data_IF_321815898989
#
_entry.id   IF_321815898989
#
_cell.length_a   1.000
_cell.length_b   1.000
_cell.length_c   1.000
_cell.angle_alpha   90.00
_cell.angle_beta   90.00
_cell.angle_gamma   90.00
#
_symmetry.space_group_name_H-M   'P 1'
#
loop_
_entity.id
_entity.type
_entity.pdbx_description
1 polymer ?
#
# COMPACT_ATOMS: atom_id res chain seq x y z
N UNK A 1 -63.12 70.02 49.73
CA UNK A 1 -64.51 69.07 50.09
C UNK A 1 -64.89 69.16 48.04
N UNK A 2 -64.17 67.99 47.54
CA UNK A 2 -64.55 67.26 46.26
C UNK A 2 -63.11 66.95 45.35
N UNK A 3 -62.65 65.63 45.81
CA UNK A 3 -61.69 65.26 44.83
C UNK A 3 -62.76 63.85 44.07
N UNK A 4 -63.27 64.26 42.50
CA UNK A 4 -63.63 63.11 42.10
C UNK A 4 -62.47 62.44 41.95
N UNK A 5 -62.25 60.95 41.90
CA UNK A 5 -61.80 59.74 41.38
C UNK A 5 -61.87 59.98 40.60
N UNK A 6 -61.59 60.06 39.04
CA UNK A 6 -61.71 59.46 37.81
C UNK A 6 -61.08 58.21 37.40
N UNK A 7 -62.49 57.39 37.53
CA UNK A 7 -62.04 56.05 36.96
C UNK A 7 -61.73 55.76 35.29
N UNK A 8 -60.23 55.32 35.28
CA UNK A 8 -59.42 54.78 33.85
C UNK A 8 -60.08 53.41 33.98
N UNK A 9 -60.31 52.67 32.57
CA UNK A 9 -61.00 51.30 32.56
C UNK A 9 -59.13 50.49 32.42
N UNK A 10 -58.54 49.79 33.04
CA UNK A 10 -57.90 49.21 32.96
C UNK A 10 -57.83 47.77 31.90
N UNK A 11 -57.51 48.40 30.39
CA UNK A 11 -57.36 47.72 29.18
C UNK A 11 -56.82 46.51 29.47
N UNK A 12 -57.25 45.13 29.70
CA UNK A 12 -57.20 44.23 29.86
C UNK A 12 -56.27 43.52 28.12
N UNK A 13 -55.45 43.21 28.08
CA UNK A 13 -54.88 42.51 26.50
C UNK A 13 -54.88 41.31 27.22
N UNK A 14 -55.89 40.30 26.47
CA UNK A 14 -56.08 39.07 26.51
C UNK A 14 -55.04 38.42 25.20
N UNK A 15 -54.25 38.23 25.43
CA UNK A 15 -53.66 36.95 23.72
C UNK A 15 -54.37 36.05 24.45
N UNK A 16 -55.62 35.26 23.21
CA UNK A 16 -55.62 34.32 22.86
C UNK A 16 -55.19 33.30 21.77
N UNK A 17 -54.42 32.76 21.92
CA UNK A 17 -53.77 31.52 21.30
C UNK A 17 -54.45 30.40 21.06
N UNK A 18 -55.08 30.35 19.55
CA UNK A 18 -55.64 29.22 19.71
C UNK A 18 -54.98 27.86 18.66
N UNK A 19 -54.43 26.46 19.19
CA UNK A 19 -53.92 25.80 18.09
C UNK A 19 -54.96 24.85 17.89
N UNK A 20 -54.61 24.95 16.47
CA UNK A 20 -55.70 23.00 16.09
C UNK A 20 -54.35 22.08 15.60
N UNK A 21 -54.90 21.18 15.96
CA UNK A 21 -53.75 19.89 16.41
C UNK A 21 -53.60 18.92 15.29
N UNK A 22 -54.10 18.93 14.28
CA UNK A 22 -54.48 17.92 12.80
C UNK A 22 -53.12 17.93 12.35
N UNK A 23 -51.70 19.07 12.00
CA UNK A 23 -50.94 19.30 11.14
C UNK A 23 -49.87 18.71 11.77
N UNK A 24 -48.70 18.05 11.51
CA UNK A 24 -47.39 17.57 11.57
C UNK A 24 -46.47 18.87 11.32
N UNK A 25 -45.86 19.56 12.07
CA UNK A 25 -44.39 21.17 11.79
C UNK A 25 -45.48 21.95 10.83
N UNK A 26 -46.60 22.93 11.56
CA UNK A 26 -46.32 24.26 10.86
C UNK A 26 -45.75 25.24 11.46
N UNK A 27 -45.26 25.47 11.10
CA UNK A 27 -44.22 27.52 11.59
C UNK A 27 -45.52 27.86 11.22
N UNK A 28 -45.46 28.59 12.49
CA UNK A 28 -46.96 29.51 12.54
C UNK A 28 -46.28 30.59 12.30
N UNK A 29 -46.61 31.81 11.35
CA UNK A 29 -46.74 33.38 11.68
C UNK A 29 -47.28 34.28 13.04
N UNK A 30 -46.88 34.68 14.08
CA UNK A 30 -47.28 35.15 15.12
C UNK A 30 -47.19 36.07 14.47
N UNK A 31 -48.62 37.09 14.29
CA UNK A 31 -48.74 38.39 14.09
C UNK A 31 -48.85 39.26 15.63
N UNK A 32 -47.88 39.60 16.40
CA UNK A 32 -47.88 40.46 17.92
C UNK A 32 -48.18 41.73 17.32
N UNK A 33 -49.75 42.16 17.01
CA UNK A 33 -49.92 43.73 17.10
C UNK A 33 -50.07 44.54 18.88
N UNK A 34 -49.25 45.25 18.76
CA UNK A 34 -49.02 46.18 19.95
C UNK A 34 -50.49 46.87 20.30
N UNK A 35 -51.33 46.86 21.07
CA UNK A 35 -52.74 47.38 21.29
C UNK A 35 -52.00 49.28 21.32
N UNK A 36 -52.60 50.17 21.10
CA UNK A 36 -52.40 51.66 21.21
C UNK A 36 -51.65 52.10 22.78
N UNK A 37 -50.64 52.33 22.39
CA UNK A 37 -49.95 52.86 24.31
C UNK A 37 -50.28 54.08 24.13
N UNK A 38 -50.79 54.86 25.42
CA UNK A 38 -50.90 55.86 25.37
C UNK A 38 -49.94 56.61 25.21
N UNK A 39 -50.00 57.53 24.72
CA UNK A 39 -49.06 58.66 23.95
C UNK A 39 -48.68 59.74 25.23
N UNK A 40 -47.70 59.53 25.20
CA UNK A 40 -46.89 61.02 25.92
C UNK A 40 -46.59 61.67 25.68
N UNK A 41 -47.20 63.15 25.79
CA UNK A 41 -47.06 64.72 24.88
C UNK A 41 -45.48 64.61 24.85
N UNK A 42 -45.09 64.59 23.63
CA UNK A 42 -44.10 65.34 23.21
C UNK A 42 -43.04 64.21 22.57
N UNK A 43 -43.60 62.96 22.25
CA UNK A 43 -42.46 62.10 21.25
C UNK A 43 -43.00 62.23 19.89
N UNK A 44 -41.89 61.87 18.65
CA UNK A 44 -42.00 62.28 17.52
C UNK A 44 -42.37 61.07 16.94
N UNK A 45 -43.47 61.11 16.02
CA UNK A 45 -44.14 59.50 15.80
C UNK A 45 -43.44 58.56 14.94
N UNK A 46 -43.15 57.49 15.75
CA UNK A 46 -42.82 56.63 14.99
C UNK A 46 -43.79 55.51 14.85
N UNK A 47 -44.18 55.25 13.72
CA UNK A 47 -45.01 54.15 13.48
C UNK A 47 -44.48 52.61 13.49
N UNK A 48 -44.72 52.05 14.91
CA UNK A 48 -43.90 50.95 14.80
C UNK A 48 -44.89 49.68 14.08
N UNK A 49 -44.43 49.52 13.17
CA UNK A 49 -45.37 48.93 11.82
C UNK A 49 -45.58 47.25 12.82
N UNK A 50 -46.35 46.37 12.01
CA UNK A 50 -46.66 44.71 12.84
C UNK A 50 -45.04 44.44 12.66
N UNK A 51 -44.27 43.95 14.32
CA UNK A 51 -42.91 42.85 13.99
C UNK A 51 -43.86 41.99 14.01
N UNK A 52 -43.24 40.83 12.66
CA UNK A 52 -43.37 39.84 12.44
C UNK A 52 -42.40 39.14 13.16
N UNK A 53 -42.25 37.85 13.91
CA UNK A 53 -41.27 37.51 14.20
C UNK A 53 -41.97 35.79 14.04
N UNK A 54 -40.94 34.99 13.04
CA UNK A 54 -41.66 33.56 13.03
C UNK A 54 -40.91 33.06 14.58
N UNK A 55 -42.15 32.49 15.05
CA UNK A 55 -41.89 31.39 16.17
C UNK A 55 -42.07 30.11 15.34
N UNK A 56 -40.83 29.54 15.68
CA UNK A 56 -40.44 28.14 15.04
C UNK A 56 -41.07 27.48 16.76
N UNK A 57 -42.52 26.95 16.63
CA UNK A 57 -42.79 25.58 17.48
C UNK A 57 -41.96 23.86 16.88
N UNK A 58 -41.20 24.11 17.66
CA UNK A 58 -40.64 22.68 17.56
C UNK A 58 -41.68 21.47 18.83
N UNK A 59 -42.68 20.90 17.41
CA UNK A 59 -43.22 19.77 17.78
C UNK A 59 -42.06 18.93 18.33
N UNK A 60 -42.38 18.18 19.93
CA UNK A 60 -41.20 17.34 20.50
C UNK A 60 -42.21 15.96 20.06
N UNK A 61 -43.00 15.51 19.52
CA UNK A 61 -43.62 14.53 19.11
C UNK A 61 -42.68 14.03 18.07
N UNK A 62 -41.95 12.88 18.85
CA UNK A 62 -41.14 12.24 18.22
C UNK A 62 -39.65 11.85 18.84
N UNK A 63 -39.31 10.72 18.62
CA UNK A 63 -37.98 9.76 19.52
C UNK A 63 -36.93 11.09 19.20
N UNK A 64 -36.32 11.16 20.30
CA UNK A 64 -35.41 11.85 20.10
C UNK A 64 -33.66 10.97 19.55
N UNK A 65 -33.82 9.71 19.95
CA UNK A 65 -32.73 8.44 19.44
C UNK A 65 -33.47 7.77 18.83
N UNK A 66 -33.30 7.99 17.22
CA UNK A 66 -33.41 7.20 15.77
C UNK A 66 -32.25 5.78 16.44
N UNK A 67 -32.71 4.80 16.54
CA UNK A 67 -31.64 3.34 16.49
C UNK A 67 -31.17 2.95 15.17
N UNK A 68 -30.59 4.29 14.48
CA UNK A 68 -29.69 4.16 13.22
C UNK A 68 -28.08 3.88 14.00
N UNK A 69 -27.34 2.87 13.64
CA UNK A 69 -26.28 2.72 13.11
C UNK A 69 -25.29 3.20 12.35
N UNK A 70 -24.33 4.22 12.19
CA UNK A 70 -23.60 4.16 11.17
C UNK A 70 -21.88 4.01 11.32
N UNK A 71 -21.28 3.15 10.72
CA UNK A 71 -20.31 2.97 10.74
C UNK A 71 -19.47 2.73 9.53
N UNK A 72 -18.02 2.13 9.27
CA UNK A 72 -17.37 1.80 8.35
C UNK A 72 -17.47 0.02 8.53
N UNK A 73 -17.53 -0.72 7.81
CA UNK A 73 -16.91 -2.13 7.70
C UNK A 73 -15.64 -2.46 7.30
N UNK A 74 -15.07 -3.14 8.01
CA UNK A 74 -13.73 -3.87 7.75
C UNK A 74 -12.66 -2.03 8.24
N UNK A 75 -11.87 -1.98 7.44
CA UNK A 75 -10.39 -0.82 7.33
C UNK A 75 -11.63 0.85 7.37
N UNK A 76 -11.15 1.47 7.92
CA UNK A 76 -11.73 3.01 8.06
C UNK A 76 -10.52 3.39 7.69
N UNK A 77 -9.30 3.02 6.79
CA UNK A 77 -7.91 3.66 6.17
C UNK A 77 -8.31 3.73 4.75
N UNK A 78 -8.37 4.80 4.46
CA UNK A 78 -7.99 5.51 2.60
C UNK A 78 -6.64 5.68 2.60
N UNK A 79 -5.75 5.32 1.70
CA UNK A 79 -4.23 4.86 1.15
C UNK A 79 -4.39 6.53 0.85
N UNK A 80 -2.94 6.90 1.63
CA UNK A 80 -3.35 8.65 1.18
C UNK A 80 -1.53 8.95 0.62
N UNK A 81 -1.77 8.50 -0.87
CA UNK A 81 -0.65 8.42 -1.65
C UNK A 81 -1.02 9.99 -2.77
N UNK A 82 -1.69 10.78 -2.63
CA UNK A 82 -2.46 11.69 -3.61
C UNK A 82 -2.90 10.91 -5.07
N UNK A 83 -2.96 9.91 -5.59
CA UNK A 83 -2.80 8.84 -6.60
C UNK A 83 -3.89 7.65 -7.02
N UNK A 84 -3.67 7.33 -5.77
CA UNK A 84 -4.74 5.89 -5.50
C UNK A 84 -6.11 6.43 -5.33
N UNK A 85 -7.22 5.64 -5.43
CA UNK A 85 -8.41 5.66 -5.23
C UNK A 85 -9.33 4.07 -4.26
N UNK A 86 -8.97 4.78 -3.64
CA UNK A 86 -9.59 3.70 -2.29
C UNK A 86 -11.48 3.40 -2.20
N UNK A 87 -11.72 2.70 -1.93
CA UNK A 87 -13.15 2.23 -1.87
C UNK A 87 -13.12 1.84 -0.05
N UNK A 88 -14.13 2.48 0.30
CA UNK A 88 -14.84 2.40 2.03
C UNK A 88 -15.90 1.55 1.59
N UNK A 89 -16.31 0.66 2.30
CA UNK A 89 -17.23 -0.01 2.88
C UNK A 89 -18.22 0.89 3.80
N UNK A 90 -18.96 1.51 4.12
CA UNK A 90 -20.02 2.25 5.01
C UNK A 90 -21.67 1.92 4.93
N UNK A 91 -21.51 1.33 6.41
CA UNK A 91 -23.69 0.83 6.90
C UNK A 91 -23.93 1.45 7.58
N UNK A 92 -25.55 1.41 6.80
CA UNK A 92 -26.05 1.91 7.82
C UNK A 92 -27.02 1.28 8.30
N UNK A 93 -27.12 0.47 9.63
CA UNK A 93 -28.33 -0.37 10.20
C UNK A 93 -29.42 -0.01 11.17
N UNK A 94 -30.71 -0.63 11.02
CA UNK A 94 -31.57 -0.58 12.17
C UNK A 94 -31.06 -1.29 12.94
N UNK A 95 -30.37 -0.65 14.26
CA UNK A 95 -30.07 -1.52 15.17
C UNK A 95 -31.27 -1.99 16.54
N UNK A 96 -32.51 -1.52 16.78
CA UNK A 96 -34.22 -2.28 16.77
C UNK A 96 -34.31 -3.41 16.76
N UNK A 97 -34.44 -3.89 17.40
CA UNK A 97 -34.74 -6.06 17.63
C UNK A 97 -36.13 -6.08 17.04
N UNK A 98 -37.24 -4.74 17.47
CA UNK A 98 -38.77 -5.27 17.19
C UNK A 98 -39.23 -4.23 16.17
N UNK A 99 -38.85 -2.81 15.80
CA UNK A 99 -39.27 -1.75 15.27
C UNK A 99 -38.71 -1.66 14.15
N UNK A 100 -39.44 -1.49 12.78
CA UNK A 100 -38.99 -0.80 11.93
C UNK A 100 -39.39 0.11 11.52
N UNK A 101 -38.04 0.87 10.83
CA UNK A 101 -37.73 2.70 10.79
C UNK A 101 -38.75 2.88 9.40
N UNK A 102 -39.90 3.52 9.12
CA UNK A 102 -40.55 4.13 8.26
C UNK A 102 -39.44 4.62 7.34
N UNK A 103 -39.90 4.71 6.19
CA UNK A 103 -39.24 5.27 4.80
C UNK A 103 -40.28 5.94 4.02
N UNK A 104 -40.22 6.97 3.51
CA UNK A 104 -41.23 7.83 2.94
C UNK A 104 -40.13 7.59 1.78
N UNK A 105 -40.95 7.35 0.74
CA UNK A 105 -40.46 7.57 -0.98
C UNK A 105 -40.24 8.36 -2.00
N UNK A 106 -41.96 9.06 -1.32
CA UNK A 106 -42.11 10.20 -2.67
C UNK A 106 -42.64 11.39 -1.81
N UNK A 107 -42.34 12.69 -2.74
CA UNK A 107 -43.63 13.88 -1.91
C UNK A 107 -42.11 14.95 -1.23
N UNK A 108 -42.88 15.71 -0.56
CA UNK A 108 -41.83 16.95 0.29
C UNK A 108 -41.53 16.28 1.32
N UNK A 109 -42.07 15.56 1.90
CA UNK A 109 -41.49 15.24 3.48
C UNK A 109 -40.82 13.78 2.99
N UNK A 110 -40.42 13.51 1.67
CA UNK A 110 -39.72 11.93 1.91
C UNK A 110 -38.50 11.75 2.98
N UNK A 111 -38.64 10.98 3.12
CA UNK A 111 -36.74 10.15 4.02
C UNK A 111 -35.62 10.54 3.29
N UNK A 112 -34.78 11.15 3.91
CA UNK A 112 -33.63 11.36 2.87
C UNK A 112 -32.13 11.35 4.31
N UNK A 113 -31.47 10.32 4.03
CA UNK A 113 -29.86 10.19 4.17
C UNK A 113 -28.95 10.64 3.17
N UNK A 114 -28.28 11.87 4.20
CA UNK A 114 -27.47 12.42 3.50
C UNK A 114 -26.48 12.18 4.11
N UNK A 115 -24.90 11.50 2.95
CA UNK A 115 -23.84 11.62 3.87
C UNK A 115 -23.29 13.16 2.96
N UNK A 116 -21.92 13.37 4.21
CA UNK A 116 -21.38 14.93 3.67
C UNK A 116 -20.34 14.40 4.80
N UNK A 117 -18.96 14.78 3.84
CA UNK A 117 -17.67 15.24 3.98
C UNK A 117 -16.95 16.47 3.91
N UNK A 118 -16.29 16.99 4.84
CA UNK A 118 -15.73 18.16 4.39
C UNK A 118 -14.30 17.86 3.31
N UNK A 119 -14.28 19.02 2.49
CA UNK A 119 -13.15 18.79 1.54
C UNK A 119 -12.30 20.77 1.91
N UNK A 120 -10.88 20.59 1.63
CA UNK A 120 -10.43 21.40 1.39
C UNK A 120 -10.03 22.51 0.26
N UNK A 121 -9.80 23.70 -0.04
CA UNK A 121 -10.09 24.78 -0.86
C UNK A 121 -8.23 23.89 -1.48
N UNK A 122 -7.95 23.74 -2.85
CA UNK A 122 -6.52 23.67 -3.20
C UNK A 122 -5.45 24.21 -2.70
N UNK A 123 -4.85 23.49 -2.09
CA UNK A 123 -3.64 23.79 -1.09
C UNK A 123 -4.07 24.64 0.03
N UNK A 124 -5.35 24.44 0.40
CA UNK A 124 -5.20 24.43 2.25
C UNK A 124 -4.98 22.93 3.19
N UNK A 125 -4.39 23.39 4.01
CA UNK A 125 -4.29 22.64 4.97
C UNK A 125 -5.02 22.05 6.10
N UNK A 126 -6.35 22.06 5.54
CA UNK A 126 -7.28 21.52 6.99
C UNK A 126 -7.05 19.89 7.41
N UNK A 127 -6.73 19.39 8.39
CA UNK A 127 -6.36 18.09 8.58
C UNK A 127 -8.00 17.19 8.57
N UNK A 128 -9.01 17.81 8.95
CA UNK A 128 -10.59 17.26 9.02
C UNK A 128 -10.79 17.73 7.53
N UNK A 129 -10.13 17.76 6.56
CA UNK A 129 -11.10 17.39 5.31
C UNK A 129 -10.57 15.91 4.84
N UNK A 130 -11.39 15.36 3.94
CA UNK A 130 -11.18 14.05 3.21
C UNK A 130 -10.32 14.35 2.14
N UNK A 131 -10.92 15.29 1.24
CA UNK A 131 -9.93 15.51 0.03
C UNK A 131 -9.99 16.68 -0.29
N UNK A 132 -9.23 17.21 -1.65
CA UNK A 132 -8.83 18.77 -1.70
C UNK A 132 -10.09 18.68 -3.13
N UNK A 133 -10.78 18.46 -3.93
CA UNK A 133 -11.74 18.51 -4.69
C UNK A 133 -12.69 17.40 -4.81
N UNK A 134 -14.19 17.60 -5.15
CA UNK A 134 -15.28 17.15 -4.76
C UNK A 134 -15.50 15.67 -5.92
N UNK A 135 -14.65 16.16 -7.17
CA UNK A 135 -14.40 14.72 -7.93
C UNK A 135 -13.51 13.14 -7.65
N UNK A 136 -12.58 13.97 -6.71
CA UNK A 136 -12.01 12.72 -5.47
C UNK A 136 -12.48 11.76 -4.69
N UNK A 137 -13.71 12.29 -4.31
CA UNK A 137 -14.99 11.40 -3.55
C UNK A 137 -16.18 10.85 -4.52
N UNK A 138 -16.49 9.95 -4.00
CA UNK A 138 -17.91 9.34 -4.89
C UNK A 138 -18.38 8.53 -3.79
N UNK A 139 -19.69 8.01 -4.12
CA UNK A 139 -20.51 7.77 -3.34
C UNK A 139 -21.41 6.88 -4.13
N UNK A 140 -21.73 5.67 -3.77
CA UNK A 140 -22.76 4.86 -4.73
C UNK A 140 -23.02 3.93 -3.63
N UNK A 141 -24.50 3.47 -3.41
CA UNK A 141 -25.51 3.52 -2.48
C UNK A 141 -25.86 1.56 -3.20
N UNK A 142 -26.19 0.80 -2.36
CA UNK A 142 -27.01 0.07 -2.75
C UNK A 142 -28.51 -0.40 -1.79
N UNK A 143 -29.42 -0.44 -2.79
CA UNK A 143 -30.88 -1.10 -1.65
C UNK A 143 -30.91 -1.31 -0.71
N UNK A 144 -31.84 -1.42 0.14
CA UNK A 144 -32.20 -2.10 1.47
C UNK A 144 -32.00 -3.20 1.12
N UNK A 145 -30.81 -3.85 1.99
CA UNK A 145 -30.40 -5.34 2.37
C UNK A 145 -31.14 -6.07 3.81
N UNK A 146 -31.87 -6.84 3.28
CA UNK A 146 -32.19 -7.61 4.34
C UNK A 146 -31.27 -8.51 5.25
N UNK A 147 -31.66 -9.15 6.31
CA UNK A 147 -30.91 -10.02 7.25
C UNK A 147 -30.80 -11.37 6.05
N UNK A 148 -28.90 -11.86 6.19
CA UNK A 148 -28.59 -12.72 5.10
C UNK A 148 -28.52 -12.15 4.14
N UNK A 149 -28.31 -11.18 3.06
CA UNK A 149 -27.73 -10.78 2.58
C UNK A 149 -26.15 -10.88 2.61
N UNK A 150 -25.51 -11.10 1.23
CA UNK A 150 -23.63 -10.97 1.57
C UNK A 150 -23.61 -9.63 1.16
N UNK A 151 -22.89 -9.51 2.16
CA UNK A 151 -22.23 -8.13 2.22
C UNK A 151 -21.71 -7.89 0.82
N UNK A 152 -21.57 -6.53 0.50
CA UNK A 152 -20.75 -6.26 -0.79
C UNK A 152 -19.30 -5.83 -0.86
N UNK A 153 -18.25 -6.27 -1.68
CA UNK A 153 -17.47 -5.84 -1.49
C UNK A 153 -16.89 -4.97 -1.93
N UNK A 154 -16.78 -3.63 -1.53
CA UNK A 154 -16.63 -2.21 -1.93
C UNK A 154 -14.68 -2.19 -2.52
N UNK A 155 -13.93 -3.32 -3.08
CA UNK A 155 -13.07 -3.26 -4.03
C UNK A 155 -13.57 -3.80 -5.58
N UNK A 156 -14.92 -4.56 -5.57
CA UNK A 156 -15.68 -5.32 -6.95
C UNK A 156 -16.80 -4.52 -7.59
N UNK A 157 -15.96 -3.77 -8.58
CA UNK A 157 -16.75 -2.92 -9.04
C UNK A 157 -18.80 -3.19 -10.03
N UNK A 158 -18.57 -4.29 -9.84
CA UNK A 158 -19.60 -5.43 -10.34
C UNK A 158 -20.74 -5.92 -9.09
N UNK A 159 -20.16 -5.45 -7.80
CA UNK A 159 -21.02 -5.90 -6.94
C UNK A 159 -22.13 -3.91 -6.71
N UNK A 160 -21.59 -3.47 -7.21
CA UNK A 160 -22.36 -1.67 -7.54
C UNK A 160 -23.09 -1.18 -8.81
N UNK A 161 -24.08 -1.50 -8.78
CA UNK A 161 -25.25 -1.01 -10.12
C UNK A 161 -24.92 0.18 -10.45
N UNK A 162 -24.89 0.73 -9.11
CA UNK A 162 -25.86 2.59 -9.01
C UNK A 162 -25.30 3.51 -10.07
N UNK A 163 -25.28 4.44 -10.70
CA UNK A 163 -24.46 5.64 -11.22
C UNK A 163 -24.04 5.98 -9.68
N UNK A 164 -22.57 7.11 -9.45
CA UNK A 164 -22.59 7.32 -8.33
C UNK A 164 -23.63 8.86 -8.11
N UNK A 165 -23.81 8.78 -6.85
CA UNK A 165 -24.70 9.76 -6.49
C UNK A 165 -23.75 10.98 -6.62
N UNK A 166 -24.80 11.89 -7.47
CA UNK A 166 -24.49 13.65 -7.98
C UNK A 166 -23.88 14.09 -6.42
N UNK A 167 -22.76 14.67 -6.57
CA UNK A 167 -22.73 15.57 -5.59
C UNK A 167 -22.98 16.79 -5.49
N UNK A 168 -23.42 17.03 -4.19
CA UNK A 168 -23.77 18.55 -4.09
C UNK A 168 -22.66 19.40 -2.97
N UNK A 169 -22.10 20.27 -3.58
CA UNK A 169 -21.11 21.11 -2.84
C UNK A 169 -21.38 22.39 -2.46
N UNK A 170 -21.32 22.19 -1.06
CA UNK A 170 -21.86 23.39 -0.47
C UNK A 170 -20.94 24.11 0.27
N UNK A 171 -19.93 25.32 -0.58
CA UNK A 171 -18.93 25.65 0.07
C UNK A 171 -17.77 24.40 0.48
N UNK A 172 -17.32 24.08 1.65
CA UNK A 172 -16.07 22.94 1.81
C UNK A 172 -16.90 21.96 2.08
N UNK A 173 -18.28 21.94 2.50
CA UNK A 173 -19.09 20.53 2.54
C UNK A 173 -19.57 19.89 1.06
N UNK A 174 -19.11 18.60 0.88
CA UNK A 174 -19.77 17.60 -0.10
C UNK A 174 -20.99 16.88 0.28
N UNK A 175 -21.89 17.17 -0.13
CA UNK A 175 -23.33 16.16 0.04
C UNK A 175 -23.75 15.30 -0.83
N UNK A 176 -24.09 14.39 -0.30
CA UNK A 176 -24.99 13.04 -1.57
C UNK A 176 -26.15 12.74 -0.66
N UNK A 177 -27.17 13.17 -1.60
CA UNK A 177 -28.58 12.77 -0.47
C UNK A 177 -29.17 11.55 -1.43
N UNK A 178 -29.33 10.52 -0.63
CA UNK A 178 -29.76 9.30 -0.64
C UNK A 178 -31.40 9.71 -0.28
N UNK A 179 -32.60 9.70 -1.21
CA UNK A 179 -33.62 9.38 -0.89
C UNK A 179 -33.66 8.89 -0.87
N UNK A 180 -35.75 8.49 -0.46
CA UNK A 180 -36.36 6.86 -0.20
C UNK A 180 -36.70 6.42 -1.39
N UNK A 181 -36.98 7.17 -2.33
CA UNK A 181 -36.93 5.97 -3.55
C UNK A 181 -35.41 4.86 -4.03
N UNK A 182 -34.52 5.82 -4.03
CA UNK A 182 -32.87 5.13 -3.62
C UNK A 182 -32.94 3.98 -3.11
N UNK A 183 -33.99 4.25 -1.77
CA UNK A 183 -33.03 3.18 -0.26
C UNK A 183 -34.01 2.22 -1.01
N UNK A 184 -35.12 2.17 -1.91
CA UNK A 184 -35.95 0.88 -2.84
C UNK A 184 -37.08 0.10 -1.61
N UNK A 185 -36.64 0.19 -0.77
CA UNK A 185 -38.19 -0.26 0.62
C UNK A 185 -38.43 1.21 1.40
N UNK A 186 -39.50 0.61 1.56
CA UNK A 186 -40.82 1.44 2.38
C UNK A 186 -40.53 1.62 4.10
N UNK A 187 -39.53 0.62 4.21
CA UNK A 187 -39.10 0.70 5.68
C UNK A 187 -37.80 0.09 5.93
N UNK A 188 -36.73 0.47 6.85
CA UNK A 188 -36.08 -0.43 7.13
C UNK A 188 -35.91 -1.57 8.49
N UNK A 189 -36.33 -2.93 7.73
CA UNK A 189 -36.53 -3.61 9.38
C UNK A 189 -35.40 -3.55 10.70
N UNK A 190 -35.97 -4.40 11.63
CA UNK A 190 -34.77 -4.57 12.63
C UNK A 190 -33.68 -5.09 11.86
N UNK A 191 -32.65 -4.91 12.25
CA UNK A 191 -31.33 -5.36 11.64
C UNK A 191 -31.15 -5.63 9.75
N UNK A 192 -31.99 -4.62 9.10
CA UNK A 192 -32.01 -4.16 7.61
C UNK A 192 -30.94 -3.28 7.55
N UNK A 193 -29.76 -3.32 6.63
CA UNK A 193 -28.77 -2.69 6.47
C UNK A 193 -28.60 -1.88 5.09
N UNK A 194 -28.39 -0.44 5.08
CA UNK A 194 -27.97 0.42 3.81
C UNK A 194 -26.42 0.18 3.23
N UNK A 195 -25.74 -0.44 2.51
CA UNK A 195 -24.73 -0.14 2.13
C UNK A 195 -23.92 1.24 1.03
N UNK A 196 -23.37 1.55 1.66
CA UNK A 196 -23.00 2.72 0.64
C UNK A 196 -20.88 2.33 0.42
N UNK A 197 -20.48 2.61 -0.49
CA UNK A 197 -18.93 2.61 -1.46
C UNK A 197 -18.64 3.85 -1.25
N UNK A 198 -18.02 4.22 -0.62
CA UNK A 198 -17.39 5.81 -0.45
C UNK A 198 -16.16 5.34 -1.02
N UNK A 199 -16.17 6.19 -2.40
CA UNK A 199 -14.66 5.55 -3.07
C UNK A 199 -13.43 6.95 -2.71
N UNK A 200 -12.10 7.40 -2.37
CA UNK A 200 -11.96 8.35 -2.01
C UNK A 200 -9.85 8.14 -2.54
N UNK A 201 -9.63 9.30 -3.24
CA UNK A 201 -8.10 9.85 -3.77
C UNK A 201 -7.93 11.04 -2.95
N UNK A 202 -6.62 11.27 -1.57
CA UNK A 202 -6.43 11.69 -1.57
C UNK A 202 -4.79 12.09 -1.19
N UNK A 203 -3.87 13.33 -1.32
CA UNK A 203 -2.77 13.16 -0.68
C UNK A 203 -2.71 14.45 0.10
N UNK A 204 -3.95 14.85 0.78
CA UNK A 204 -3.55 15.36 2.00
C UNK A 204 -3.01 15.07 3.17
N UNK A 205 -2.66 15.80 4.70
CA UNK A 205 -2.17 15.52 5.47
C UNK A 205 -2.72 14.11 6.34
N UNK A 206 -1.80 13.12 6.65
CA UNK A 206 -2.54 12.05 6.99
C UNK A 206 -2.84 12.15 8.64
N UNK A 207 -4.32 11.55 8.70
CA UNK A 207 -4.75 11.47 9.94
C UNK A 207 -6.30 11.28 9.91
N UNK A 208 -6.72 11.35 10.77
CA UNK A 208 -8.26 11.30 11.04
C UNK A 208 -9.27 12.52 9.93
N UNK A 209 -10.75 11.89 9.61
CA UNK A 209 -11.19 13.44 9.47
C UNK A 209 -12.67 12.11 9.09
N UNK A 210 -13.77 13.18 9.58
CA UNK A 210 -15.37 12.58 9.99
C UNK A 210 -15.90 12.50 8.78
N UNK A 211 -16.99 11.28 8.60
CA UNK A 211 -17.65 11.49 7.48
C UNK A 211 -19.48 11.33 8.36
N UNK A 212 -19.98 12.41 7.98
CA UNK A 212 -21.21 12.32 8.47
C UNK A 212 -22.75 11.94 7.96
N UNK A 213 -23.83 11.34 8.48
CA UNK A 213 -24.82 11.62 8.42
C UNK A 213 -25.71 11.86 8.83
N UNK A 214 -25.86 13.08 8.22
CA UNK A 214 -27.04 13.90 8.46
C UNK A 214 -28.63 12.88 7.65
N UNK A 215 -29.79 12.51 8.87
CA UNK A 215 -31.06 11.70 8.41
C UNK A 215 -32.31 12.61 9.03
N UNK A 216 -32.88 13.17 7.55
CA UNK A 216 -34.35 13.70 7.47
C UNK A 216 -35.01 12.96 7.31
N UNK A 217 -36.59 13.59 7.71
CA UNK A 217 -37.59 12.82 8.23
C UNK A 217 -38.23 11.97 8.31
N UNK A 218 -38.08 10.71 8.64
CA UNK A 218 -37.78 10.01 9.24
C UNK A 218 -39.51 9.74 10.07
N UNK A 219 -40.01 9.56 9.79
CA UNK A 219 -41.57 9.23 10.37
C UNK A 219 -41.29 8.66 12.15
N UNK A 220 -41.89 9.42 13.04
CA UNK A 220 -41.75 9.39 14.47
C UNK A 220 -40.60 9.52 15.65
N UNK A 221 -39.43 9.93 14.41
CA UNK A 221 -38.28 10.40 14.88
C UNK A 221 -37.45 11.58 15.12
N UNK A 222 -36.51 12.67 15.51
CA UNK A 222 -36.24 13.54 15.25
C UNK A 222 -35.10 13.74 13.69
N UNK A 223 -35.03 14.56 13.11
CA UNK A 223 -33.96 14.86 12.24
C UNK A 223 -32.47 14.86 13.27
N UNK A 224 -31.58 14.52 12.51
CA UNK A 224 -30.45 14.67 13.66
C UNK A 224 -29.22 13.70 12.59
N UNK A 225 -28.23 13.72 13.20
CA UNK A 225 -26.80 13.19 12.55
C UNK A 225 -26.34 11.88 13.19
N UNK A 226 -24.86 11.24 12.52
CA UNK A 226 -24.29 10.16 12.98
C UNK A 226 -22.50 10.49 11.99
N UNK A 227 -22.18 9.82 12.99
CA UNK A 227 -20.56 10.58 11.51
C UNK A 227 -19.62 8.99 12.67
N UNK A 228 -18.89 8.46 11.47
CA UNK A 228 -17.98 8.03 11.37
C UNK A 228 -16.45 8.13 11.52
N UNK A 229 -15.14 7.95 11.63
CA UNK A 229 -13.72 8.10 11.60
C UNK A 229 -13.38 7.55 10.57
N UNK A 230 -13.18 7.98 9.15
CA UNK A 230 -11.47 7.64 8.32
C UNK A 230 -10.56 8.18 8.38
N UNK A 231 -9.47 7.23 8.51
CA UNK A 231 -7.79 7.63 8.41
C UNK A 231 -7.36 7.85 7.26
N UNK A 232 -6.61 8.94 6.89
CA UNK A 232 -5.97 8.89 5.63
C UNK A 232 -4.31 7.99 6.34
N UNK A 233 -4.14 7.48 5.76
CA UNK A 233 -2.60 6.46 5.78
C UNK A 233 -2.00 6.39 4.81
N UNK A 234 -0.37 6.17 4.89
CA UNK A 234 0.07 5.07 3.86
C UNK A 234 0.18 4.15 4.34
N UNK A 235 -0.60 3.45 5.50
CA UNK A 235 -0.20 2.41 6.07
C UNK A 235 -1.69 1.76 5.79
N UNK A 236 -2.25 0.66 5.07
CA UNK A 236 -3.37 0.25 5.12
C UNK A 236 -3.60 -1.45 5.26
N UNK A 237 -5.07 -1.42 6.22
CA UNK A 237 -5.21 -2.69 6.23
C UNK A 237 -6.01 -3.12 5.13
N UNK A 238 -6.31 -3.98 4.20
CA UNK A 238 -7.00 -4.43 3.36
C UNK A 238 -7.59 -6.22 3.48
N UNK A 239 -8.52 -6.06 3.33
CA UNK A 239 -9.67 -7.28 3.62
C UNK A 239 -10.05 -7.83 1.85
N UNK A 240 -9.35 -8.96 1.76
CA UNK A 240 -9.52 -8.84 0.05
C UNK A 240 -10.57 -9.71 0.41
N UNK A 241 -12.04 -9.98 -0.75
CA UNK A 241 -12.79 -11.33 -0.60
C UNK A 241 -12.68 -12.61 -0.66
N UNK A 242 -11.29 -12.57 -0.64
CA UNK A 242 -10.59 -14.33 0.11
C UNK A 242 -11.05 -14.77 1.50
N UNK A 243 -11.33 -13.79 2.42
CA UNK A 243 -11.36 -13.79 3.57
C UNK A 243 -9.97 -13.66 4.48
N UNK A 244 -8.76 -13.27 3.44
CA UNK A 244 -8.08 -13.01 4.51
C UNK A 244 -7.34 -11.50 4.65
N UNK A 245 -6.38 -11.11 5.46
CA UNK A 245 -6.58 -9.66 5.61
C UNK A 245 -4.56 -9.52 5.53
N UNK A 246 -4.76 -8.26 4.71
CA UNK A 246 -2.97 -7.76 3.68
C UNK A 246 -2.80 -6.28 4.59
N UNK A 247 -1.46 -6.41 4.35
CA UNK A 247 -0.77 -4.82 5.11
C UNK A 247 0.06 -4.58 3.93
N UNK A 248 -0.82 -3.37 3.28
CA UNK A 248 0.15 -2.38 2.55
C UNK A 248 0.99 -1.04 2.95
N UNK A 249 1.55 -1.08 2.75
CA UNK A 249 2.68 0.46 2.51
C UNK A 249 2.80 0.93 1.04
N UNK A 250 1.75 2.26 1.21
CA UNK A 250 2.18 2.74 -0.17
C UNK A 250 1.20 2.25 -1.60
N UNK A 251 0.39 0.84 -1.07
CA UNK A 251 -0.21 -0.05 -1.62
C UNK A 251 -1.64 -0.07 -1.04
N UNK A 252 -3.07 0.19 -2.00
CA UNK A 252 -3.91 -0.77 -1.65
C UNK A 252 -4.57 -1.72 -1.94
N UNK A 253 -3.60 -2.35 -2.84
CA UNK A 253 -3.84 -3.99 -3.56
C UNK A 253 -2.51 -4.69 -3.06
N UNK A 254 -2.45 -5.02 -2.13
CA UNK A 254 -0.97 -5.62 -1.59
C UNK A 254 -1.26 -7.16 -2.05
N UNK A 255 -0.27 -7.55 -3.01
CA UNK A 255 -0.24 -9.38 -3.58
C UNK A 255 0.19 -9.99 -2.13
N UNK A 256 0.88 -9.74 -1.77
CA UNK A 256 1.36 -10.60 -0.49
C UNK A 256 1.02 -9.74 0.61
N UNK A 257 0.96 -10.68 2.06
CA UNK A 257 0.42 -10.33 3.38
C UNK A 257 0.73 -8.97 3.62
N UNK A 258 2.04 -8.83 3.67
CA UNK A 258 2.83 -7.31 3.77
C UNK A 258 3.49 -7.61 2.30
N UNK A 259 3.00 -6.25 1.73
CA UNK A 259 3.47 -5.41 0.47
C UNK A 259 3.86 -3.90 0.56
N UNK A 260 5.11 -3.72 0.29
CA UNK A 260 5.94 -2.05 0.55
C UNK A 260 6.12 -1.79 -1.12
N UNK A 261 5.62 -0.46 -1.35
CA UNK A 261 6.01 0.03 -2.45
C UNK A 261 7.22 1.31 -2.53
N UNK A 262 7.43 1.71 -3.40
CA UNK A 262 8.49 2.89 -3.34
C UNK A 262 10.33 2.11 -2.59
N UNK A 263 10.62 2.69 -1.56
CA UNK A 263 11.92 2.43 -0.94
C UNK A 263 11.74 1.74 0.57
N UNK A 264 12.08 0.20 0.68
CA UNK A 264 12.01 -0.07 2.06
C UNK A 264 13.51 0.28 3.13
N UNK A 265 13.67 0.93 4.11
CA UNK A 265 14.96 1.33 4.81
C UNK A 265 14.61 0.25 6.39
N UNK A 266 15.41 -0.79 6.14
CA UNK A 266 15.21 -1.22 7.52
C UNK A 266 16.72 -1.24 8.42
N UNK A 267 16.39 -0.87 9.79
CA UNK A 267 17.70 -0.27 11.05
C UNK A 267 17.02 0.85 12.14
N UNK A 268 17.79 0.87 12.88
CA UNK A 268 17.73 1.61 13.92
C UNK A 268 18.12 3.35 13.62
N UNK A 269 19.25 3.47 12.68
CA UNK A 269 19.98 4.55 12.45
C UNK A 269 19.62 4.54 11.25
N UNK A 270 20.00 3.80 9.80
CA UNK A 270 19.28 3.87 8.90
C UNK A 270 17.95 4.18 8.37
N UNK A 271 16.95 3.82 8.99
CA UNK A 271 15.59 4.14 8.88
C UNK A 271 15.01 5.74 9.07
N UNK A 272 15.74 6.37 9.39
CA UNK A 272 15.95 8.16 9.50
C UNK A 272 16.81 8.89 9.15
N UNK A 273 17.77 8.38 8.37
CA UNK A 273 18.90 9.02 7.77
C UNK A 273 19.02 8.93 6.33
N UNK A 274 18.59 7.45 5.92
CA UNK A 274 19.14 7.12 4.57
C UNK A 274 17.40 6.41 3.56
N UNK A 275 17.33 7.25 2.37
CA UNK A 275 16.29 6.76 1.44
C UNK A 275 16.80 5.61 0.82
N UNK A 276 16.06 4.69 0.82
CA UNK A 276 16.36 3.28 -0.21
C UNK A 276 15.92 3.89 -1.49
N UNK A 277 16.76 3.59 -2.52
CA UNK A 277 15.90 3.48 -3.58
C UNK A 277 14.71 3.39 -3.92
N UNK A 278 14.33 3.92 -5.27
CA UNK A 278 12.82 3.56 -5.91
C UNK A 278 12.98 1.94 -5.99
N UNK A 279 11.94 1.68 -5.31
CA UNK A 279 11.64 -0.18 -5.89
C UNK A 279 13.03 -0.93 -4.69
N UNK A 280 13.46 -0.67 -4.00
CA UNK A 280 14.76 -0.50 -4.05
C UNK A 280 14.64 -1.34 -2.12
N UNK A 281 15.53 -2.02 -1.37
CA UNK A 281 15.74 -2.43 0.00
C UNK A 281 17.21 -1.68 0.07
N UNK A 282 17.33 -1.38 1.88
CA UNK A 282 18.37 -0.87 2.18
C UNK A 282 18.44 -1.56 3.31
N UNK A 283 19.11 -2.20 3.79
CA UNK A 283 19.37 -2.74 5.19
C UNK A 283 20.47 -2.30 5.88
N UNK A 284 20.73 -1.90 7.47
CA UNK A 284 21.69 -1.69 8.22
C UNK A 284 21.65 -3.36 9.02
N UNK A 285 22.74 -3.91 8.74
CA UNK A 285 23.17 -4.73 9.72
C UNK A 285 23.29 -6.07 9.04
N UNK A 286 23.35 -7.42 9.49
CA UNK A 286 23.66 -8.48 8.92
C UNK A 286 21.71 -8.54 8.55
N UNK A 287 22.36 -9.44 6.89
CA UNK A 287 20.62 -9.83 6.35
C UNK A 287 20.81 -11.72 6.22
N UNK A 288 20.07 -12.06 7.18
CA UNK A 288 20.40 -13.49 7.04
C UNK A 288 19.06 -14.19 6.42
N UNK A 289 19.53 -15.18 5.23
CA UNK A 289 18.06 -16.06 4.51
C UNK A 289 18.52 -16.85 4.84
N UNK A 290 17.54 -17.79 5.46
CA UNK A 290 17.22 -19.04 5.93
C UNK A 290 18.24 -19.65 7.21
N UNK A 291 18.31 -18.44 7.66
CA UNK A 291 19.24 -18.45 8.94
C UNK A 291 18.52 -17.38 10.17
N UNK A 292 18.31 -17.76 11.63
CA UNK A 292 18.36 -16.54 12.54
C UNK A 292 19.91 -16.15 13.06
N UNK A 293 21.19 -16.79 12.83
CA UNK A 293 22.18 -15.91 13.28
C UNK A 293 23.22 -15.60 11.75
N UNK A 294 22.71 -15.02 11.36
CA UNK A 294 23.72 -14.71 10.41
C UNK A 294 25.15 -14.02 10.93
N UNK A 295 26.18 -14.35 10.23
CA UNK A 295 27.59 -14.43 10.81
C UNK A 295 28.52 -13.50 9.93
N UNK A 296 27.77 -13.05 8.94
CA UNK A 296 28.14 -12.44 8.23
C UNK A 296 27.21 -11.10 7.46
N UNK A 297 27.50 -10.13 6.94
CA UNK A 297 26.47 -8.85 6.21
C UNK A 297 25.39 -9.52 5.18
N UNK A 298 25.74 -10.31 4.26
CA UNK A 298 25.03 -11.66 4.07
C UNK A 298 25.45 -12.69 3.98
N UNK A 299 24.39 -13.98 5.06
CA UNK A 299 24.34 -14.97 5.25
C UNK A 299 23.49 -15.67 4.65
N UNK A 300 23.48 -16.14 3.36
CA UNK A 300 22.40 -17.42 3.01
C UNK A 300 22.90 -18.62 3.12
N UNK A 301 22.11 -19.64 4.11
CA UNK A 301 22.32 -21.06 4.76
C UNK A 301 20.63 -21.47 3.79
N UNK A 302 21.17 -22.64 3.12
CA UNK A 302 20.24 -23.32 2.76
C UNK A 302 20.28 -24.42 2.75
N UNK A 303 19.18 -25.51 3.50
CA UNK A 303 19.04 -26.98 4.37
C UNK A 303 18.42 -28.09 2.91
N UNK A 304 19.28 -29.06 3.10
CA UNK A 304 18.44 -29.90 1.75
C UNK A 304 19.31 -29.95 0.54
N UNK A 305 18.49 -30.34 -0.85
CA UNK A 305 18.52 -29.86 -1.93
C UNK A 305 18.03 -28.51 -2.55
N UNK A 306 18.91 -28.30 -3.58
CA UNK A 306 18.68 -26.94 -4.38
C UNK A 306 19.72 -26.10 -4.54
N UNK A 307 19.36 -25.00 -4.59
CA UNK A 307 20.58 -23.60 -4.80
C UNK A 307 19.92 -22.42 -3.44
N UNK A 308 21.22 -22.54 -2.83
CA UNK A 308 21.39 -21.45 -2.17
C UNK A 308 21.12 -19.87 -2.63
N UNK A 309 21.99 -19.54 -3.42
CA UNK A 309 21.44 -18.33 -4.59
C UNK A 309 21.95 -18.93 -5.66
N UNK A 310 20.64 -17.81 -6.63
CA UNK A 310 21.15 -18.19 -8.48
C UNK A 310 21.02 -16.78 -8.95
N UNK A 311 21.96 -16.48 -9.64
CA UNK A 311 21.74 -14.65 -10.82
C UNK A 311 21.76 -15.45 -11.72
N UNK A 312 21.09 -14.50 -12.46
CA UNK A 312 20.33 -14.64 -13.96
C UNK A 312 20.81 -13.46 -15.15
N UNK A 313 21.27 -13.18 -16.01
CA UNK A 313 21.35 -12.49 -16.50
C UNK A 313 22.35 -11.26 -16.40
N UNK A 314 22.48 -10.21 -17.08
CA UNK A 314 23.40 -9.04 -16.89
C UNK A 314 25.06 -9.63 -16.55
N UNK A 315 25.81 -8.71 -16.32
CA UNK A 315 27.37 -9.08 -16.11
C UNK A 315 27.57 -10.41 -14.65
N UNK A 316 26.46 -10.55 -14.51
CA UNK A 316 26.76 -11.96 -13.39
C UNK A 316 27.22 -11.39 -11.80
N UNK A 317 28.40 -12.10 -11.69
CA UNK A 317 28.27 -11.53 -10.06
C UNK A 317 30.50 -11.14 -9.61
N UNK A 318 30.16 -9.81 -9.66
CA UNK A 318 31.12 -8.99 -9.65
C UNK A 318 32.17 -9.37 -8.14
N UNK A 319 33.17 -9.63 -7.86
CA UNK A 319 33.85 -9.71 -6.75
C UNK A 319 35.14 -8.20 -6.70
N UNK A 320 35.52 -7.68 -5.64
CA UNK A 320 36.08 -6.74 -5.98
C UNK A 320 36.68 -5.86 -4.59
N UNK A 321 38.07 -5.50 -4.94
CA UNK A 321 38.28 -4.70 -3.49
C UNK A 321 38.93 -5.32 -2.20
N UNK A 322 38.90 -6.24 -2.91
CA UNK A 322 39.27 -7.59 -2.05
C UNK A 322 41.05 -7.33 -1.74
N UNK A 323 41.62 -7.11 -0.45
CA UNK A 323 42.91 -6.60 -0.28
C UNK A 323 43.33 -7.06 1.02
N UNK A 324 44.78 -6.96 1.24
CA UNK A 324 45.62 -8.19 2.31
C UNK A 324 45.56 -9.91 1.47
N UNK A 325 45.92 -10.60 3.16
CA UNK A 325 45.98 -11.85 3.11
C UNK A 325 44.80 -11.96 2.85
N UNK A 326 43.76 -12.05 2.15
CA UNK A 326 42.40 -13.23 2.32
C UNK A 326 41.75 -13.50 1.45
N UNK A 327 41.07 -14.14 0.87
CA UNK A 327 40.27 -15.38 0.01
C UNK A 327 39.03 -14.28 -0.50
N UNK A 328 39.03 -13.74 -2.11
CA UNK A 328 38.08 -13.08 -2.45
C UNK A 328 37.13 -14.11 -2.47
N UNK A 329 37.01 -15.53 -2.85
CA UNK A 329 35.85 -16.46 -2.87
C UNK A 329 37.07 -17.85 -2.49
N UNK A 330 36.09 -18.32 -1.06
CA UNK A 330 36.89 -19.88 -0.83
C UNK A 330 35.13 -20.37 -1.01
N UNK A 331 35.89 -22.15 -1.42
CA UNK A 331 34.53 -23.21 -2.13
C UNK A 331 34.99 -24.35 -1.36
N UNK A 332 33.95 -24.56 -0.36
CA UNK A 332 34.27 -25.74 0.53
C UNK A 332 33.01 -26.70 0.18
N UNK A 333 33.37 -28.04 -0.37
CA UNK A 333 32.98 -29.03 -0.86
C UNK A 333 33.01 -30.18 -0.81
N UNK A 334 32.43 -31.20 -0.32
CA UNK A 334 31.98 -32.71 0.17
C UNK A 334 31.90 -33.39 -0.65
N UNK A 335 31.27 -32.96 -2.11
CA UNK A 335 30.45 -33.83 -2.79
C UNK A 335 30.83 -34.65 -3.41
N UNK A 336 30.76 -36.44 -3.57
CA UNK A 336 31.06 -37.41 -4.24
C UNK A 336 31.30 -37.71 -5.35
N UNK A 337 30.44 -36.75 -5.96
CA UNK A 337 29.77 -37.12 -7.53
C UNK A 337 29.73 -35.86 -8.83
N UNK A 338 29.76 -34.70 -8.15
CA UNK A 338 29.71 -33.24 -9.07
C UNK A 338 30.96 -32.29 -8.77
N UNK A 339 31.32 -31.82 -9.82
CA UNK A 339 32.08 -30.80 -9.36
C UNK A 339 31.90 -29.54 -8.22
N UNK A 340 33.06 -29.36 -7.98
CA UNK A 340 32.82 -28.26 -6.61
C UNK A 340 32.78 -26.98 -7.77
N UNK A 341 33.72 -26.83 -8.44
CA UNK A 341 33.00 -25.65 -9.64
C UNK A 341 32.60 -26.09 -11.39
N UNK A 342 31.71 -26.17 -11.89
CA UNK A 342 31.81 -26.01 -12.98
C UNK A 342 31.35 -24.79 -13.73
N UNK A 343 32.06 -24.70 -14.71
CA UNK A 343 31.96 -23.62 -15.59
C UNK A 343 32.02 -23.71 -17.10
N UNK A 344 30.69 -23.80 -17.74
CA UNK A 344 30.16 -23.58 -19.33
C UNK A 344 29.74 -22.51 -19.92
N UNK A 345 30.67 -22.24 -20.87
CA UNK A 345 30.56 -21.15 -21.82
C UNK A 345 30.47 -21.97 -23.26
N UNK A 346 28.97 -21.39 -23.53
CA UNK A 346 28.51 -21.33 -24.90
C UNK A 346 29.27 -20.80 -25.72
N UNK A 347 29.18 -19.45 -25.53
CA UNK A 347 29.80 -18.25 -26.75
C UNK A 347 31.09 -18.31 -26.84
N UNK A 348 31.85 -17.49 -27.73
CA UNK A 348 33.61 -17.51 -28.45
C UNK A 348 34.56 -16.97 -27.48
N UNK A 349 34.03 -16.45 -26.51
CA UNK A 349 35.33 -16.56 -25.08
C UNK A 349 35.53 -17.34 -24.76
N UNK A 350 36.50 -16.64 -23.54
CA UNK A 350 37.12 -17.87 -22.67
C UNK A 350 36.29 -18.14 -21.32
N UNK A 351 35.90 -19.46 -21.13
CA UNK A 351 35.28 -19.49 -20.05
C UNK A 351 35.51 -19.37 -18.72
N UNK A 352 37.30 -19.31 -18.54
CA UNK A 352 38.07 -18.79 -17.76
C UNK A 352 39.05 -17.77 -18.42
N UNK A 353 39.28 -16.90 -17.39
CA UNK A 353 40.21 -16.01 -17.29
C UNK A 353 40.82 -15.50 -15.77
N UNK A 354 42.19 -16.12 -15.81
CA UNK A 354 43.35 -15.72 -15.20
C UNK A 354 44.00 -14.37 -14.87
N UNK A 355 44.20 -13.54 -14.45
CA UNK A 355 45.05 -12.31 -15.18
C UNK A 355 45.93 -12.48 -13.73
N UNK A 356 47.00 -12.17 -13.65
CA UNK A 356 48.23 -12.24 -12.19
C UNK A 356 49.02 -10.75 -12.57
N UNK A 357 49.17 -9.35 -11.92
CA UNK A 357 49.87 -8.74 -12.32
C UNK A 357 51.38 -8.69 -11.20
N UNK A 358 51.01 -9.14 -10.09
CA UNK A 358 52.12 -8.89 -9.08
C UNK A 358 53.09 -10.48 -9.07
N UNK A 359 53.28 -10.69 -8.33
CA UNK A 359 54.71 -12.18 -8.25
C UNK A 359 53.92 -13.09 -7.69
N UNK A 360 52.64 -13.45 -7.31
CA UNK A 360 52.23 -14.94 -7.19
C UNK A 360 52.05 -15.75 -7.99
N UNK A 361 50.90 -16.88 -7.72
CA UNK A 361 50.36 -17.65 -9.28
C UNK A 361 49.29 -16.96 -9.50
N UNK A 362 49.08 -17.21 -10.64
CA UNK A 362 47.62 -16.91 -11.61
C UNK A 362 46.90 -18.10 -11.01
N UNK A 363 47.22 -19.11 -11.26
CA UNK A 363 46.42 -20.74 -10.65
C UNK A 363 47.28 -21.36 -9.98
N UNK A 364 46.75 -22.40 -9.32
CA UNK A 364 47.96 -23.15 -8.54
C UNK A 364 46.73 -24.75 -8.06
N UNK A 365 47.26 -25.93 -8.36
CA UNK A 365 46.51 -27.15 -8.34
C UNK A 365 47.34 -28.26 -7.78
N UNK A 366 46.92 -28.85 -6.54
CA UNK A 366 47.08 -29.57 -5.37
C UNK A 366 46.38 -30.75 -5.26
N UNK A 367 47.17 -32.08 -5.60
CA UNK A 367 46.12 -33.56 -5.14
C UNK A 367 45.52 -33.77 -6.55
N UNK A 368 45.04 -35.36 -6.05
CA UNK A 368 44.20 -35.49 -7.30
C UNK A 368 44.78 -36.36 -8.45
N UNK A 369 43.87 -36.60 -9.23
CA UNK A 369 44.00 -36.73 -11.18
C UNK A 369 44.54 -36.11 -11.64
N UNK A 370 44.82 -34.58 -11.17
CA UNK A 370 45.32 -33.35 -12.19
C UNK A 370 44.19 -32.63 -12.88
N UNK A 371 45.31 -32.32 -14.18
CA UNK A 371 44.22 -31.14 -14.76
C UNK A 371 43.86 -31.80 -16.29
N UNK A 372 42.65 -32.65 -16.40
CA UNK A 372 42.69 -33.28 -17.60
C UNK A 372 42.03 -32.09 -18.81
N UNK A 373 42.80 -32.05 -19.73
CA UNK A 373 42.03 -31.45 -20.85
C UNK A 373 41.50 -32.28 -22.03
N UNK A 374 40.48 -32.34 -22.37
CA UNK A 374 39.80 -33.23 -23.34
C UNK A 374 38.36 -32.88 -24.52
N UNK A 375 38.37 -33.34 -25.32
CA UNK A 375 36.90 -32.74 -25.97
C UNK A 375 37.28 -31.81 -27.19
N UNK A 376 38.82 -31.32 -27.51
CA UNK A 376 39.15 -30.27 -28.18
C UNK A 376 39.17 -30.88 -29.69
N UNK A 377 38.41 -30.36 -30.69
CA UNK A 377 37.94 -30.72 -31.76
C UNK A 377 38.49 -29.54 -32.89
N UNK A 378 38.57 -29.63 -33.82
CA UNK A 378 39.14 -29.17 -34.73
C UNK A 378 40.32 -28.36 -35.01
N UNK A 379 41.22 -27.62 -35.86
CA UNK A 379 42.12 -26.81 -36.25
C UNK A 379 42.50 -26.10 -34.67
N UNK A 380 42.38 -26.74 -33.71
CA UNK A 380 42.69 -25.73 -31.93
C UNK A 380 43.53 -26.48 -31.23
N UNK A 381 44.65 -25.33 -31.05
CA UNK A 381 45.24 -26.29 -29.52
C UNK A 381 44.65 -26.30 -28.32
N UNK A 382 44.86 -27.70 -27.79
CA UNK A 382 44.34 -28.00 -26.64
C UNK A 382 44.98 -27.44 -25.39
N UNK A 383 46.17 -27.05 -25.67
CA UNK A 383 46.81 -26.33 -24.84
C UNK A 383 48.02 -25.39 -25.22
N UNK A 384 48.21 -24.06 -25.15
CA UNK A 384 49.16 -23.40 -25.83
C UNK A 384 50.34 -22.58 -24.47
N UNK A 385 50.82 -22.79 -24.81
CA UNK A 385 51.64 -22.64 -23.25
C UNK A 385 53.06 -20.90 -24.08
N UNK A 386 52.88 -20.68 -23.72
CA UNK A 386 53.93 -19.42 -24.24
C UNK A 386 54.73 -18.51 -22.76
N UNK A 387 55.86 -17.97 -22.92
CA UNK A 387 56.76 -17.11 -21.69
C UNK A 387 57.91 -16.50 -22.54
N UNK A 388 58.26 -14.88 -21.29
CA UNK A 388 59.67 -14.35 -22.15
C UNK A 388 60.05 -14.07 -20.77
N UNK A 389 60.36 -15.66 -20.00
CA UNK A 389 61.23 -15.82 -19.02
C UNK A 389 62.99 -15.42 -19.29
N UNK A 390 63.49 -15.02 -17.88
CA UNK A 390 64.86 -14.83 -18.48
C UNK A 390 65.23 -15.76 -16.89
N UNK A 391 65.87 -16.59 -17.69
CA UNK A 391 67.07 -17.80 -16.49
C UNK A 391 66.14 -18.92 -15.93
N UNK A 392 64.52 -18.71 -16.13
CA UNK A 392 63.99 -19.77 -16.02
C UNK A 392 63.10 -20.51 -17.09
N UNK A 393 62.81 -22.10 -17.19
CA UNK A 393 62.16 -22.69 -18.23
C UNK A 393 60.54 -21.88 -18.09
N UNK A 394 59.81 -21.95 -19.37
CA UNK A 394 58.64 -21.57 -19.50
C UNK A 394 57.77 -22.85 -19.09
N UNK A 395 58.28 -23.84 -19.25
CA UNK A 395 57.85 -25.06 -18.79
C UNK A 395 58.57 -25.88 -17.96
N UNK A 396 58.45 -26.56 -16.77
CA UNK A 396 59.14 -26.63 -15.70
C UNK A 396 58.16 -27.85 -15.27
N UNK A 397 58.93 -29.39 -15.26
CA UNK A 397 58.41 -30.57 -14.79
C UNK A 397 59.54 -31.91 -14.12
N UNK A 398 58.99 -31.53 -12.78
CA UNK A 398 60.01 -32.66 -11.46
C UNK A 398 58.97 -33.40 -11.16
N UNK A 399 59.60 -34.72 -11.07
CA UNK A 399 58.97 -36.08 -10.78
C UNK A 399 59.36 -36.87 -10.20
N UNK A 400 58.94 -36.71 -8.46
CA UNK A 400 59.76 -37.44 -7.36
C UNK A 400 59.38 -38.99 -7.05
N UNK A 401 58.88 -39.37 -8.45
CA UNK A 401 58.39 -40.87 -7.90
C UNK A 401 59.08 -41.59 -9.04
N UNK A 402 58.50 -42.85 -9.52
CA UNK A 402 59.11 -43.91 -10.59
C UNK A 402 58.30 -44.41 -11.84
N UNK A 403 57.77 -43.03 -12.22
CA UNK A 403 56.54 -43.08 -13.24
C UNK A 403 57.67 -42.49 -14.86
N UNK A 404 56.62 -42.01 -15.56
CA UNK A 404 56.76 -41.29 -16.63
C UNK A 404 56.78 -39.83 -16.71
N UNK A 405 57.70 -39.08 -16.94
CA UNK A 405 57.82 -37.70 -16.70
C UNK A 405 56.77 -37.11 -17.66
N UNK A 406 56.98 -37.24 -18.67
CA UNK A 406 56.01 -37.07 -20.18
C UNK A 406 55.90 -37.66 -21.10
N UNK A 407 54.85 -38.42 -21.02
CA UNK A 407 53.96 -39.47 -21.79
C UNK A 407 53.23 -38.78 -22.87
N UNK A 408 53.81 -39.14 -24.28
CA UNK A 408 52.77 -38.57 -25.80
C UNK A 408 52.59 -39.87 -26.39
N UNK A 409 51.16 -39.84 -26.88
CA UNK A 409 50.37 -40.56 -27.46
C UNK A 409 49.57 -40.12 -28.58
N UNK A 410 49.96 -40.63 -29.95
CA UNK A 410 49.05 -39.91 -31.21
C UNK A 410 48.32 -41.44 -31.64
N UNK A 411 47.15 -41.24 -32.01
CA UNK A 411 46.23 -42.66 -32.55
C UNK A 411 45.75 -41.61 -33.98
N UNK A 412 45.94 -42.08 -35.06
CA UNK A 412 45.21 -41.85 -36.25
C UNK A 412 46.45 -41.56 -37.38
N UNK A 413 45.40 -41.12 -38.61
CA UNK A 413 46.39 -41.08 -39.89
C UNK A 413 46.33 -39.67 -39.98
N UNK A 414 48.06 -39.61 -40.18
CA UNK A 414 48.07 -38.10 -40.83
C UNK A 414 48.97 -37.15 -39.94
N UNK A 415 50.19 -37.36 -40.05
CA UNK A 415 50.77 -35.55 -39.89
C UNK A 415 50.98 -35.23 -41.18
N UNK A 416 50.31 -33.88 -41.32
CA UNK A 416 50.90 -32.62 -41.76
C UNK A 416 52.39 -32.83 -42.28
N UNK A 417 53.15 -32.88 -43.36
CA UNK A 417 54.05 -32.84 -43.26
C UNK A 417 55.06 -31.88 -42.88
N UNK A 418 54.65 -30.90 -42.29
CA UNK A 418 55.37 -29.61 -41.10
C UNK A 418 55.65 -30.23 -39.61
N UNK A 419 54.71 -31.20 -39.41
CA UNK A 419 55.11 -30.97 -37.55
C UNK A 419 55.71 -32.07 -37.23
N UNK A 420 56.79 -31.16 -36.78
CA UNK A 420 57.92 -31.11 -36.05
C UNK A 420 58.08 -32.03 -34.46
N UNK A 421 58.17 -33.16 -34.16
CA UNK A 421 58.13 -33.31 -32.69
C UNK A 421 59.50 -33.33 -32.65
N UNK A 422 60.54 -32.07 -31.80
CA UNK A 422 62.08 -32.26 -31.58
C UNK A 422 62.32 -32.55 -30.36
N UNK A 423 62.09 -33.68 -29.84
CA UNK A 423 62.45 -33.52 -28.34
C UNK A 423 64.34 -34.09 -28.39
N UNK A 424 64.85 -33.18 -28.04
CA UNK A 424 66.27 -33.44 -27.88
C UNK A 424 66.66 -33.57 -26.35
N UNK A 425 66.81 -35.17 -26.35
CA UNK A 425 67.41 -35.72 -25.12
C UNK A 425 69.13 -35.06 -25.52
N UNK A 426 68.96 -34.31 -24.25
CA UNK A 426 70.34 -33.93 -24.04
C UNK A 426 71.13 -35.07 -23.03
N UNK A 427 72.09 -36.16 -23.58
CA UNK A 427 73.06 -37.33 -22.68
C UNK A 427 73.67 -36.11 -22.19
N UNK A 428 73.61 -36.11 -20.88
CA UNK A 428 74.75 -35.63 -20.01
C UNK A 428 75.94 -37.18 -20.12
N UNK A 429 76.82 -37.09 -21.19
CA UNK A 429 78.07 -37.84 -20.96
C UNK A 429 78.64 -37.23 -19.91
N UNK A 430 78.99 -37.67 -18.64
CA UNK A 430 80.02 -37.77 -17.61
C UNK A 430 81.28 -37.81 -18.60
N UNK A 431 82.30 -36.82 -18.10
CA UNK A 431 83.68 -37.17 -18.69
C UNK A 431 84.48 -37.65 -17.34
N UNK A 432 84.59 -38.99 -18.22
CA UNK A 432 85.85 -39.93 -17.31
C UNK A 432 87.38 -39.68 -17.44
N UNK A 433 87.60 -38.50 -16.53
CA UNK A 433 89.09 -38.49 -16.43
C UNK A 433 89.87 -39.93 -16.73
N UNK A 434 90.57 -40.27 -17.71
CA UNK A 434 91.72 -41.49 -17.47
C UNK A 434 93.22 -40.60 -17.46
N UNK A 435 93.88 -40.30 -16.30
CA UNK A 435 95.38 -40.29 -16.18
C UNK A 435 96.16 -41.37 -16.99
N UNK A 436 97.07 -41.35 -17.61
CA UNK A 436 98.40 -41.96 -17.53
C UNK A 436 99.24 -40.21 -18.08
#
# INVERSE_FOLDING_TARGET
MSDAANDAPALKSSCRIAADAEAEAQVLPVELRPGPLAQRQGDPATLLGPRIRTVEVLSQRGQKSIPLHFDVVGSDIVLNDGSSKTALLLRITNVDREVALPIVRAGNLQTRLILACEITDQGGHQEWALTDEPGKVTVQVQAVAGVGSVEPDPDVDDNWHSDPIMASPNGRMVEWVIDGEQLGADKLQPNDSVYLRLTVQTGLRTGPTDVHLYYRHIPGYWDGSRACTIQKSPLVFHHAGSGLDYVGIGTNQPASRLAVTDGLTIGSDWAHLYKAPVDGLLVQGNVGIGTFQPSASLHVKQEGEGKAAQFEGGSGVAIGGVAGATNALTIYNNTTSSPTLAVVNKGAGAALYARQEGTGKAAEFEGGGGVAITGVTGAKNALNISGNTTSVPTVGVVNNGAGDVLYAKQEGAGLAANSRAEVAWLSLASPVRRMH
#
